data_IF_350274192634
#
_entry.id   IF_350274192634
#
_cell.length_a   1.000
_cell.length_b   1.000
_cell.length_c   1.000
_cell.angle_alpha   90.00
_cell.angle_beta   90.00
_cell.angle_gamma   90.00
#
_symmetry.space_group_name_H-M   'P 1'
#
loop_
_entity.id
_entity.type
_entity.pdbx_description
1 polymer ?
#
# COMPACT_ATOMS: atom_id res chain seq x y z
N UNK A 1 40.01 29.23 10.24
CA UNK A 1 40.14 28.18 11.37
C UNK A 1 39.13 28.23 12.59
N UNK A 2 38.52 27.10 12.57
CA UNK A 2 37.60 26.47 14.10
C UNK A 2 38.07 25.30 14.46
N UNK A 3 37.45 24.95 15.48
CA UNK A 3 37.67 23.94 16.27
C UNK A 3 36.67 23.14 16.44
N UNK A 4 36.66 21.63 16.10
CA UNK A 4 35.19 20.82 15.96
C UNK A 4 35.05 21.19 17.42
N UNK A 5 33.78 20.26 17.70
CA UNK A 5 33.21 19.68 19.37
C UNK A 5 34.23 18.49 19.70
N UNK A 6 34.33 17.93 18.66
CA UNK A 6 35.31 16.65 18.58
C UNK A 6 37.43 16.94 18.98
N UNK A 7 37.26 18.59 18.88
CA UNK A 7 38.51 19.31 19.57
C UNK A 7 39.51 18.87 17.62
N UNK A 8 39.02 18.56 16.69
CA UNK A 8 39.50 18.70 15.52
C UNK A 8 39.29 20.39 14.77
N UNK A 9 40.94 20.74 14.63
CA UNK A 9 41.09 21.88 13.39
C UNK A 9 40.10 21.73 12.21
N UNK A 10 39.49 22.83 11.93
CA UNK A 10 38.93 22.93 10.19
C UNK A 10 39.69 24.39 9.84
N UNK A 11 39.67 24.52 8.34
CA UNK A 11 39.85 26.04 7.87
C UNK A 11 39.20 25.61 6.51
N UNK A 12 38.45 26.95 6.20
CA UNK A 12 37.58 26.92 4.88
C UNK A 12 38.69 28.74 4.42
N UNK A 13 38.79 28.73 2.91
CA UNK A 13 39.38 29.90 2.51
C UNK A 13 38.81 30.82 1.96
N UNK A 14 38.21 31.70 2.30
CA UNK A 14 37.65 32.86 1.90
C UNK A 14 38.12 33.79 1.09
N UNK A 15 37.36 34.15 -0.02
CA UNK A 15 37.84 35.77 -0.93
C UNK A 15 37.72 36.87 -0.04
N UNK A 16 37.33 36.73 0.73
CA UNK A 16 36.73 38.19 1.89
C UNK A 16 36.56 38.05 3.03
N UNK A 17 37.41 38.74 4.06
CA UNK A 17 37.50 38.47 5.65
C UNK A 17 36.47 38.46 6.44
N UNK A 18 35.29 39.57 5.51
CA UNK A 18 34.10 39.73 6.01
C UNK A 18 32.97 38.23 6.26
N UNK A 19 33.77 37.44 4.98
CA UNK A 19 33.11 36.46 4.64
C UNK A 19 32.88 35.40 6.01
N UNK A 20 34.59 35.46 6.18
CA UNK A 20 35.18 34.51 7.04
C UNK A 20 34.79 34.89 8.18
N UNK A 21 34.38 35.89 8.93
CA UNK A 21 33.85 36.13 10.25
C UNK A 21 32.68 36.03 9.97
N UNK A 22 31.65 36.05 9.37
CA UNK A 22 30.59 35.69 8.96
C UNK A 22 30.71 34.62 9.48
N UNK A 23 30.52 33.71 8.80
CA UNK A 23 31.44 31.80 8.63
C UNK A 23 31.59 31.65 10.59
N UNK A 24 32.44 31.92 11.23
CA UNK A 24 33.03 31.87 12.02
C UNK A 24 31.85 32.47 13.43
N UNK A 25 30.99 33.00 12.97
CA UNK A 25 30.09 33.53 13.98
C UNK A 25 28.87 32.61 13.84
N UNK A 26 28.28 32.49 12.55
CA UNK A 26 27.15 31.38 12.23
C UNK A 26 27.63 29.88 12.88
N UNK A 27 29.13 29.70 13.13
CA UNK A 27 29.36 28.22 13.16
C UNK A 27 29.47 28.36 14.79
N UNK A 28 29.87 29.07 15.36
CA UNK A 28 29.67 29.17 16.67
C UNK A 28 28.02 29.46 17.25
N UNK A 29 27.36 30.21 16.88
CA UNK A 29 26.10 30.10 17.03
C UNK A 29 25.33 28.62 17.05
N UNK A 30 25.77 28.04 15.93
CA UNK A 30 24.75 26.18 15.61
C UNK A 30 25.94 25.61 16.84
N UNK A 31 26.76 25.88 17.29
CA UNK A 31 27.80 24.99 18.12
C UNK A 31 26.61 25.17 19.06
N UNK A 32 26.71 26.48 19.69
CA UNK A 32 26.25 27.00 21.41
C UNK A 32 24.53 26.23 21.27
N UNK A 33 23.93 26.36 20.08
CA UNK A 33 22.53 25.76 19.62
C UNK A 33 22.64 24.10 19.77
N UNK A 34 23.39 23.16 19.72
CA UNK A 34 23.86 22.11 19.46
C UNK A 34 23.49 21.74 18.06
N UNK A 35 23.81 22.15 16.67
CA UNK A 35 23.05 22.20 15.78
C UNK A 35 24.28 22.03 14.93
N UNK A 36 25.64 22.22 15.34
CA UNK A 36 26.95 22.07 14.50
C UNK A 36 26.94 21.06 14.13
N UNK A 37 27.04 20.86 12.70
CA UNK A 37 26.63 19.46 11.62
C UNK A 37 28.24 19.59 11.16
N UNK A 38 29.50 18.40 11.62
CA UNK A 38 30.65 18.73 10.73
C UNK A 38 30.69 18.80 8.74
N UNK A 39 31.06 19.33 8.14
CA UNK A 39 30.82 19.79 6.92
C UNK A 39 31.63 18.33 6.71
N UNK A 40 32.53 17.90 6.78
CA UNK A 40 33.05 16.42 6.55
C UNK A 40 32.32 15.44 6.52
N UNK A 41 31.27 14.97 7.34
CA UNK A 41 30.64 14.03 7.21
C UNK A 41 29.68 14.23 5.94
N UNK A 42 28.95 14.92 5.88
CA UNK A 42 28.52 15.23 4.15
C UNK A 42 28.74 14.96 2.60
N UNK A 43 30.21 14.95 2.81
CA UNK A 43 31.42 14.35 2.16
C UNK A 43 31.11 13.19 1.59
N UNK A 44 30.31 12.05 2.01
CA UNK A 44 30.21 10.70 1.69
C UNK A 44 28.82 11.11 0.67
N UNK A 45 29.43 10.04 -0.26
CA UNK A 45 28.39 10.05 -1.58
C UNK A 45 27.18 9.52 -0.89
N UNK A 46 25.83 9.76 -1.84
CA UNK A 46 24.52 9.39 -1.66
C UNK A 46 24.38 8.20 -1.61
N UNK A 47 24.57 7.67 -2.34
CA UNK A 47 24.78 5.90 -2.29
C UNK A 47 25.53 4.92 -1.71
N UNK A 48 26.91 5.86 -0.81
CA UNK A 48 27.44 5.25 0.14
C UNK A 48 26.59 5.48 1.61
N UNK A 49 25.96 6.68 1.46
CA UNK A 49 25.46 6.44 2.76
C UNK A 49 23.67 6.14 2.88
N UNK A 50 23.35 5.80 1.38
CA UNK A 50 22.22 5.13 1.23
C UNK A 50 22.20 3.43 1.58
N UNK A 51 23.53 2.99 0.89
CA UNK A 51 24.15 1.41 1.23
C UNK A 51 24.15 1.03 2.33
N UNK A 52 25.12 1.76 2.84
CA UNK A 52 26.01 1.21 4.38
C UNK A 52 25.51 1.79 5.26
N UNK A 53 24.55 2.79 5.39
CA UNK A 53 23.89 3.61 6.63
C UNK A 53 22.51 3.49 6.61
N UNK A 54 21.30 3.91 5.70
CA UNK A 54 20.22 4.25 5.55
C UNK A 54 19.52 2.72 5.57
N UNK A 55 19.62 1.74 4.31
CA UNK A 55 19.20 0.68 4.18
C UNK A 55 19.13 -0.42 5.26
N UNK A 56 20.64 -0.49 5.88
CA UNK A 56 20.68 -1.45 7.13
C UNK A 56 20.23 -0.77 8.12
N UNK A 57 19.30 0.14 8.17
CA UNK A 57 19.04 1.08 9.67
C UNK A 57 17.37 0.11 9.50
N UNK A 58 17.21 -0.06 8.21
CA UNK A 58 15.53 -0.30 8.58
C UNK A 58 15.12 -1.31 8.66
N UNK A 59 15.85 -1.83 9.84
CA UNK A 59 15.52 -3.02 10.10
C UNK A 59 14.16 -3.10 11.14
N UNK A 60 13.47 -1.84 11.43
CA UNK A 60 12.17 -1.41 11.91
C UNK A 60 10.93 -1.68 10.63
N UNK A 61 11.17 -1.86 9.95
CA UNK A 61 10.58 -1.83 8.47
C UNK A 61 10.31 -3.39 8.27
N UNK A 62 9.26 -3.87 7.66
CA UNK A 62 8.73 -4.87 7.01
C UNK A 62 9.79 -5.29 5.55
N UNK A 63 10.23 -6.69 5.76
CA UNK A 63 11.31 -7.51 4.63
C UNK A 63 10.55 -6.53 2.85
N UNK A 64 9.18 -6.84 2.75
CA UNK A 64 9.06 -6.13 1.51
C UNK A 64 8.81 -4.28 1.15
N UNK A 65 9.00 -3.87 2.47
CA UNK A 65 8.57 -2.09 2.74
C UNK A 65 10.56 -1.90 2.33
N UNK A 66 11.31 -2.84 3.24
CA UNK A 66 12.75 -2.75 2.51
C UNK A 66 13.07 -2.59 1.79
N UNK A 67 12.28 -3.72 0.74
CA UNK A 67 13.12 -4.20 -0.33
C UNK A 67 12.57 -3.24 -1.13
N UNK A 68 11.50 -2.49 -1.47
CA UNK A 68 10.80 -1.38 -2.02
C UNK A 68 11.69 -0.10 -1.95
N UNK A 69 12.09 0.31 -0.95
CA UNK A 69 12.90 1.80 -0.70
C UNK A 69 14.54 1.19 -0.96
N UNK A 70 15.05 0.22 -1.18
CA UNK A 70 15.93 -0.07 -1.97
C UNK A 70 15.52 -0.42 -3.18
N UNK A 71 14.78 -1.05 -3.94
CA UNK A 71 14.26 -0.82 -5.21
C UNK A 71 14.08 0.72 -5.47
N UNK A 72 13.45 1.61 -5.28
CA UNK A 72 13.37 2.84 -5.55
C UNK A 72 14.66 4.10 -5.56
N UNK A 73 15.57 3.54 -4.61
CA UNK A 73 16.88 3.97 -3.99
C UNK A 73 17.49 4.22 -5.43
N UNK A 74 17.96 2.29 -5.54
CA UNK A 74 18.64 1.94 -6.94
C UNK A 74 18.40 2.04 -8.48
N UNK A 75 17.08 2.05 -8.66
CA UNK A 75 16.58 2.25 -10.04
C UNK A 75 16.39 3.71 -10.49
N UNK A 76 16.18 4.41 -9.50
CA UNK A 76 15.82 5.65 -9.85
C UNK A 76 16.56 6.54 -9.26
N UNK A 77 17.10 6.65 -7.93
CA UNK A 77 17.92 7.80 -7.15
C UNK A 77 19.56 7.49 -7.67
N UNK A 78 19.84 6.44 -7.29
CA UNK A 78 21.60 5.96 -7.57
C UNK A 78 21.45 6.48 -9.12
N UNK A 79 21.15 6.54 -9.79
CA UNK A 79 21.65 6.85 -11.69
C UNK A 79 21.14 8.45 -11.32
N UNK A 80 20.64 9.23 -10.69
CA UNK A 80 20.56 10.41 -11.21
C UNK A 80 21.17 11.40 -10.08
N UNK A 81 21.97 10.68 -9.19
CA UNK A 81 22.84 11.64 -8.22
C UNK A 81 23.22 10.78 -6.47
N UNK A 82 23.31 9.36 -7.42
CA UNK A 82 24.24 8.49 -6.30
C UNK A 82 25.62 8.59 -6.15
N UNK A 83 26.11 9.41 -6.69
CA UNK A 83 27.67 9.50 -6.80
C UNK A 83 28.34 11.00 -6.07
N UNK A 84 27.03 12.46 -6.13
CA UNK A 84 26.98 13.32 -6.02
C UNK A 84 27.18 12.92 -4.05
N UNK A 85 28.02 13.94 -3.79
CA UNK A 85 28.19 14.15 -2.11
C UNK A 85 26.91 14.58 -1.39
N UNK A 86 26.34 13.76 -0.27
CA UNK A 86 24.96 14.34 0.02
C UNK A 86 24.76 15.58 0.35
N UNK A 87 25.96 16.48 1.04
CA UNK A 87 25.96 17.42 1.23
C UNK A 87 25.68 18.66 -0.09
N UNK A 88 26.39 18.19 -0.79
CA UNK A 88 25.93 19.01 -2.65
C UNK A 88 24.37 18.68 -3.02
N UNK A 89 23.45 18.27 -2.23
CA UNK A 89 22.29 18.66 -2.65
C UNK A 89 21.85 19.43 -2.10
N UNK A 90 20.74 20.14 -3.05
CA UNK A 90 20.36 21.32 -2.67
C UNK A 90 18.30 21.01 -2.98
N UNK A 91 17.44 21.79 -2.53
CA UNK A 91 16.26 21.88 -2.83
C UNK A 91 16.22 21.53 -4.53
N UNK A 92 16.96 22.94 -5.08
CA UNK A 92 17.02 22.99 -6.63
C UNK A 92 16.84 21.35 -7.11
N UNK A 93 18.40 21.19 -6.62
CA UNK A 93 18.51 19.33 -7.23
C UNK A 93 17.00 18.65 -6.98
N UNK A 94 16.38 18.47 -5.95
CA UNK A 94 15.53 17.77 -5.82
C UNK A 94 14.03 18.17 -6.31
N UNK A 95 13.93 19.51 -6.63
CA UNK A 95 12.89 19.77 -7.67
C UNK A 95 13.28 19.42 -9.14
N UNK A 96 14.38 19.30 -9.55
CA UNK A 96 14.87 18.85 -10.72
C UNK A 96 14.77 17.62 -11.24
N UNK A 97 15.43 16.43 -9.70
CA UNK A 97 14.83 15.40 -10.18
C UNK A 97 13.47 15.30 -10.06
N UNK A 98 12.34 15.83 -8.79
CA UNK A 98 11.12 15.95 -9.38
C UNK A 98 10.81 15.54 -10.76
N UNK A 99 10.87 16.76 -11.31
CA UNK A 99 10.53 16.71 -13.34
C UNK A 99 11.14 16.01 -13.96
N UNK A 100 12.38 14.99 -13.65
CA UNK A 100 12.99 14.20 -14.99
C UNK A 100 12.18 12.80 -14.18
N UNK A 101 11.64 12.95 -12.81
CA UNK A 101 10.80 11.63 -12.69
C UNK A 101 9.43 11.73 -13.54
N UNK A 102 8.88 12.42 -13.25
CA UNK A 102 7.64 13.16 -13.74
C UNK A 102 7.43 12.98 -15.33
N UNK A 103 8.58 13.01 -16.06
CA UNK A 103 8.57 12.98 -17.37
C UNK A 103 8.49 11.52 -17.61
N UNK A 104 8.66 10.79 -16.74
CA UNK A 104 8.56 9.17 -17.26
C UNK A 104 8.10 8.19 -16.07
N UNK A 105 6.97 8.61 -15.26
CA UNK A 105 6.55 8.04 -13.95
C UNK A 105 5.32 8.80 -13.77
N UNK A 106 4.47 7.80 -13.29
CA UNK A 106 3.05 8.39 -12.97
C UNK A 106 3.57 8.96 -11.32
N UNK A 107 2.47 10.05 -11.30
CA UNK A 107 2.34 10.98 -10.42
C UNK A 107 2.40 10.45 -8.87
N UNK A 108 1.51 9.47 -8.96
CA UNK A 108 1.64 8.33 -7.73
C UNK A 108 3.01 7.53 -7.31
N UNK A 109 3.70 7.48 -8.60
CA UNK A 109 4.36 6.50 -8.29
C UNK A 109 5.45 7.81 -8.34
N UNK A 110 5.71 9.02 -9.07
CA UNK A 110 6.86 9.87 -8.08
C UNK A 110 6.91 10.20 -6.98
N UNK A 111 5.36 10.16 -6.36
CA UNK A 111 5.02 10.53 -5.06
C UNK A 111 6.04 9.59 -4.14
N UNK A 112 5.53 8.29 -4.75
CA UNK A 112 6.52 7.01 -3.44
C UNK A 112 7.74 6.92 -3.44
N UNK A 113 8.06 7.26 -5.04
CA UNK A 113 9.72 7.52 -5.04
C UNK A 113 10.67 8.32 -4.31
N UNK A 114 10.08 9.86 -4.42
CA UNK A 114 10.60 11.02 -3.76
C UNK A 114 9.97 10.87 -2.46
N UNK A 115 9.10 9.76 -1.44
CA UNK A 115 9.02 9.93 -0.12
C UNK A 115 10.20 8.93 0.05
N UNK A 116 10.48 8.06 -0.75
CA UNK A 116 11.77 7.12 -0.11
C UNK A 116 13.01 8.17 -0.09
N UNK A 117 13.40 9.09 -1.36
CA UNK A 117 14.62 9.92 -0.78
C UNK A 117 14.32 11.19 0.46
N UNK A 118 13.36 11.44 0.65
CA UNK A 118 12.73 12.63 2.01
C UNK A 118 13.02 11.58 3.19
N UNK A 119 12.73 10.42 3.45
CA UNK A 119 12.97 9.63 4.35
C UNK A 119 14.53 9.22 4.71
N UNK A 120 15.46 8.64 3.57
CA UNK A 120 16.73 8.98 3.73
C UNK A 120 17.44 10.11 3.81
N UNK A 121 16.76 11.69 3.22
CA UNK A 121 17.44 13.02 3.89
C UNK A 121 16.95 13.27 5.18
N UNK A 122 15.41 12.53 6.18
CA UNK A 122 15.24 12.47 7.18
C UNK A 122 17.04 12.17 8.37
N UNK A 123 17.04 10.53 7.93
CA UNK A 123 17.87 9.92 8.26
C UNK A 123 19.30 10.70 8.25
N UNK A 124 19.71 11.02 7.37
CA UNK A 124 20.79 11.83 7.10
C UNK A 124 20.90 13.24 8.53
N UNK A 125 19.85 13.78 8.17
CA UNK A 125 19.87 15.33 9.16
C UNK A 125 19.66 14.75 10.98
N UNK A 126 18.97 13.40 11.04
CA UNK A 126 18.94 12.80 12.29
C UNK A 126 20.44 12.31 13.20
N UNK A 127 21.15 11.86 12.03
CA UNK A 127 22.89 11.39 11.70
C UNK A 127 23.66 12.06 11.86
N UNK A 128 23.45 13.60 11.84
CA UNK A 128 24.12 14.25 11.68
C UNK A 128 25.28 14.50 11.01
N UNK A 129 24.88 14.36 9.83
CA UNK A 129 25.51 14.11 8.32
C UNK A 129 25.14 15.34 7.05
N UNK A 130 24.31 16.35 7.17
CA UNK A 130 23.86 17.16 7.01
C UNK A 130 23.20 17.82 8.10
N UNK A 131 23.14 19.22 7.81
CA UNK A 131 22.40 20.19 8.75
C UNK A 131 20.96 20.46 8.20
N UNK A 132 20.70 20.15 6.99
CA UNK A 132 19.03 20.76 6.62
C UNK A 132 18.69 19.87 5.79
N UNK A 133 17.47 19.42 5.83
CA UNK A 133 16.96 18.77 4.85
C UNK A 133 16.72 18.68 3.69
N UNK A 134 17.05 18.93 2.35
CA UNK A 134 16.53 18.95 1.20
C UNK A 134 15.27 18.64 0.15
N UNK A 135 14.59 18.12 0.86
CA UNK A 135 13.31 17.99 0.12
C UNK A 135 11.89 18.13 0.83
N UNK A 136 12.56 19.68 1.85
CA UNK A 136 11.44 20.19 2.33
C UNK A 136 10.89 21.06 1.63
N UNK A 137 9.95 21.45 1.29
CA UNK A 137 8.90 22.18 0.99
C UNK A 137 9.18 21.87 -0.99
N UNK A 138 9.25 20.65 -1.51
CA UNK A 138 9.56 20.25 -2.64
C UNK A 138 8.01 19.64 -3.06
N UNK A 139 7.31 20.64 -4.02
CA UNK A 139 6.38 20.18 -4.94
C UNK A 139 6.43 19.11 -5.37
N UNK A 140 5.25 17.79 -5.50
CA UNK A 140 5.15 16.54 -6.05
C UNK A 140 3.97 17.02 -7.14
N UNK A 141 4.07 16.27 -8.42
CA UNK A 141 3.17 16.87 -8.84
C UNK A 141 1.57 15.90 -8.38
N UNK A 142 0.08 16.60 -8.84
CA UNK A 142 -0.61 15.94 -8.33
C UNK A 142 -0.95 15.12 -9.00
N UNK A 143 -1.63 13.95 -7.77
CA UNK A 143 -2.00 12.68 -8.14
C UNK A 143 -3.89 12.62 -8.49
N UNK A 144 -4.28 12.73 -9.44
CA UNK A 144 -5.63 12.64 -10.04
C UNK A 144 -6.49 11.34 -9.16
N UNK A 145 -7.34 11.91 -8.12
CA UNK A 145 -7.91 10.91 -8.27
C UNK A 145 -8.90 9.97 -9.17
N UNK A 146 -8.53 8.39 -9.07
CA UNK A 146 -8.94 7.29 -9.89
C UNK A 146 -10.39 6.88 -9.88
N UNK A 147 -11.60 7.78 -10.23
CA UNK A 147 -12.94 7.19 -10.20
C UNK A 147 -12.84 5.50 -10.39
N UNK A 148 -13.18 4.57 -9.46
CA UNK A 148 -13.19 3.65 -9.26
C UNK A 148 -14.14 2.55 -10.52
N UNK A 149 -14.09 2.17 -10.91
CA UNK A 149 -15.30 1.73 -11.95
C UNK A 149 -15.10 0.15 -12.14
N UNK A 150 -15.98 -0.58 -11.30
CA UNK A 150 -15.83 -2.25 -10.97
C UNK A 150 -15.89 -2.88 -11.93
N UNK A 151 -15.57 -4.04 -12.24
CA UNK A 151 -15.39 -5.18 -12.89
C UNK A 151 -16.77 -5.65 -13.54
N UNK A 152 -17.69 -5.68 -14.09
CA UNK A 152 -19.06 -5.94 -14.81
C UNK A 152 -19.30 -7.90 -14.60
N UNK A 153 -20.06 -7.96 -14.00
CA UNK A 153 -20.51 -9.67 -13.54
C UNK A 153 -19.95 -10.38 -14.62
N UNK A 154 -20.13 -10.41 -15.87
CA UNK A 154 -19.50 -11.10 -17.59
C UNK A 154 -18.43 -11.10 -17.67
N UNK A 155 -17.72 -9.82 -17.61
CA UNK A 155 -16.12 -9.95 -17.35
C UNK A 155 -15.20 -10.99 -16.47
N UNK A 156 -16.00 -10.52 -15.09
CA UNK A 156 -15.30 -11.88 -14.26
C UNK A 156 -15.47 -13.29 -14.81
N UNK A 157 -16.91 -13.40 -15.23
CA UNK A 157 -17.31 -15.39 -15.59
C UNK A 157 -16.19 -15.22 -16.46
N UNK A 158 -15.90 -14.56 -17.89
CA UNK A 158 -14.80 -14.61 -18.78
C UNK A 158 -13.46 -14.83 -18.56
N UNK A 159 -12.96 -13.36 -17.62
CA UNK A 159 -11.82 -13.70 -17.09
C UNK A 159 -11.38 -15.50 -16.18
N UNK A 160 -12.62 -16.06 -15.71
CA UNK A 160 -12.26 -17.12 -15.11
C UNK A 160 -12.19 -18.30 -15.88
N UNK A 161 -12.75 -18.11 -17.23
CA UNK A 161 -13.18 -19.55 -18.47
C UNK A 161 -11.66 -18.88 -19.44
N UNK A 162 -11.24 -17.33 -19.28
CA UNK A 162 -9.97 -17.19 -20.14
C UNK A 162 -8.45 -17.62 -19.45
N UNK A 163 -8.48 -17.27 -18.10
CA UNK A 163 -7.31 -18.01 -17.09
C UNK A 163 -6.85 -19.42 -17.47
N UNK A 164 -5.74 -19.58 -17.08
CA UNK A 164 -5.37 -21.25 -17.28
C UNK A 164 -5.87 -21.88 -15.96
N UNK A 165 -6.26 -22.92 -16.67
CA UNK A 165 -7.65 -24.12 -15.50
C UNK A 165 -6.82 -23.54 -13.71
N UNK A 166 -5.92 -24.15 -14.08
CA UNK A 166 -5.46 -24.02 -12.25
C UNK A 166 -5.73 -23.02 -11.88
N UNK A 167 -5.65 -21.82 -12.07
CA UNK A 167 -5.86 -20.24 -11.32
C UNK A 167 -6.88 -19.93 -11.96
N UNK A 168 -8.29 -20.39 -12.27
CA UNK A 168 -9.81 -20.00 -12.06
C UNK A 168 -9.90 -19.76 -10.73
N UNK A 169 -9.79 -20.86 -9.95
CA UNK A 169 -9.83 -20.66 -8.26
C UNK A 169 -9.29 -19.70 -7.77
N UNK A 170 -8.34 -18.66 -7.88
CA UNK A 170 -8.04 -17.26 -7.63
C UNK A 170 -8.79 -16.28 -8.09
N UNK A 171 -9.66 -16.55 -9.27
CA UNK A 171 -10.60 -15.40 -9.84
C UNK A 171 -11.97 -15.82 -9.09
N UNK A 172 -11.63 -16.94 -8.42
CA UNK A 172 -13.38 -16.96 -7.62
C UNK A 172 -12.99 -17.27 -6.47
N UNK A 173 -11.81 -16.86 -5.84
CA UNK A 173 -11.40 -16.22 -4.63
C UNK A 173 -11.15 -14.83 -4.27
N UNK A 174 -11.11 -14.05 -5.36
CA UNK A 174 -10.71 -12.43 -5.69
C UNK A 174 -12.48 -12.03 -5.67
N UNK A 175 -13.31 -12.55 -6.77
CA UNK A 175 -14.40 -12.09 -7.00
C UNK A 175 -15.72 -12.50 -6.06
N UNK A 176 -15.56 -13.73 -4.99
CA UNK A 176 -16.75 -14.45 -4.41
C UNK A 176 -16.36 -13.78 -3.46
N UNK A 177 -14.90 -13.70 -2.27
CA UNK A 177 -14.70 -13.43 -1.09
C UNK A 177 -14.09 -12.31 -0.83
N UNK A 178 -13.65 -11.11 -2.17
CA UNK A 178 -12.58 -10.14 -1.84
C UNK A 178 -11.75 -10.48 -1.58
N UNK A 179 -10.33 -11.78 -1.62
CA UNK A 179 -9.47 -11.74 -0.96
C UNK A 179 -8.46 -10.90 -1.98
N UNK A 180 -7.50 -10.34 -1.06
CA UNK A 180 -5.98 -9.70 -2.14
C UNK A 180 -5.43 -10.94 -2.58
N UNK A 181 -4.55 -10.72 -3.22
CA UNK A 181 -3.89 -11.43 -4.02
C UNK A 181 -2.70 -12.56 -3.10
N UNK A 182 -2.08 -12.54 -2.39
CA UNK A 182 -1.30 -12.84 -1.31
C UNK A 182 -2.48 -13.89 -0.17
N UNK A 183 -3.66 -12.93 0.16
CA UNK A 183 -4.58 -13.87 0.89
C UNK A 183 -5.15 -14.79 -0.08
N UNK A 184 -5.54 -15.08 -1.47
CA UNK A 184 -6.09 -16.13 -2.58
C UNK A 184 -4.95 -17.12 -2.49
N UNK A 185 -3.87 -16.66 -2.56
CA UNK A 185 -3.03 -17.78 -2.46
C UNK A 185 -2.16 -18.35 -1.31
N UNK A 186 -2.57 -17.61 -0.45
CA UNK A 186 -1.98 -18.31 1.27
C UNK A 186 -3.17 -18.60 2.01
N UNK A 187 -4.20 -18.99 1.33
CA UNK A 187 -5.61 -19.70 1.86
C UNK A 187 -5.14 -20.93 1.89
N UNK A 188 -5.00 -21.69 2.96
CA UNK A 188 -4.96 -23.49 3.30
C UNK A 188 -6.33 -24.05 3.05
N UNK A 189 -6.52 -25.29 2.91
CA UNK A 189 -8.01 -25.97 3.03
C UNK A 189 -8.35 -26.19 4.39
N UNK A 190 -7.35 -26.28 5.55
CA UNK A 190 -8.01 -26.22 6.72
C UNK A 190 -8.84 -24.60 7.26
N UNK A 191 -8.44 -24.19 6.71
CA UNK A 191 -9.47 -22.68 6.55
C UNK A 191 -10.83 -22.31 5.80
N UNK A 192 -10.99 -23.42 5.26
CA UNK A 192 -12.64 -23.20 4.81
C UNK A 192 -13.09 -24.32 5.59
N UNK A 193 -14.19 -23.52 6.52
CA UNK A 193 -15.08 -24.31 6.73
C UNK A 193 -16.49 -24.49 5.76
N UNK A 194 -16.28 -25.60 5.08
CA UNK A 194 -17.54 -25.98 3.98
C UNK A 194 -19.14 -25.96 5.15
N UNK A 195 -19.17 -26.29 6.57
CA UNK A 195 -20.27 -26.88 7.12
C UNK A 195 -20.96 -25.54 7.55
N UNK A 196 -19.94 -24.14 8.20
CA UNK A 196 -20.25 -23.06 8.13
C UNK A 196 -20.22 -21.74 7.27
N UNK A 197 -20.05 -22.48 5.51
CA UNK A 197 -19.83 -21.63 4.70
C UNK A 197 -19.08 -20.24 4.91
N UNK A 198 -17.90 -20.91 5.62
CA UNK A 198 -16.83 -19.69 6.28
C UNK A 198 -14.93 -19.80 5.19
N UNK A 199 -14.53 -19.13 4.96
CA UNK A 199 -13.39 -18.72 4.47
C UNK A 199 -12.68 -18.00 6.30
N UNK A 200 -11.84 -18.51 6.69
CA UNK A 200 -10.69 -18.01 7.60
C UNK A 200 -9.32 -17.73 7.25
N UNK A 201 -9.75 -16.18 6.88
CA UNK A 201 -8.24 -15.71 6.53
C UNK A 201 -7.57 -14.83 7.69
N UNK A 202 -6.66 -15.79 8.24
CA UNK A 202 -5.42 -15.79 8.86
C UNK A 202 -3.86 -15.44 8.47
N UNK A 203 -3.56 -15.74 7.55
CA UNK A 203 -2.10 -16.01 6.60
C UNK A 203 -2.36 -15.38 5.41
N UNK A 204 -1.24 -14.92 4.40
CA UNK A 204 -1.08 -14.89 3.18
C UNK A 204 0.20 -15.71 2.73
N UNK A 205 0.60 -15.75 1.63
CA UNK A 205 1.39 -15.96 0.78
C UNK A 205 2.42 -14.43 0.22
N UNK A 206 3.41 -15.05 0.74
CA UNK A 206 4.53 -13.51 1.12
C UNK A 206 5.64 -14.48 0.45
N UNK A 207 6.48 -13.98 -0.71
CA UNK A 207 7.67 -14.41 -1.18
C UNK A 207 7.77 -15.80 -1.28
N UNK A 208 6.61 -16.89 -2.01
CA UNK A 208 6.61 -17.95 -1.82
C UNK A 208 6.36 -19.22 -0.53
N UNK A 209 6.36 -18.17 0.43
CA UNK A 209 6.17 -18.97 2.10
C UNK A 209 4.66 -18.28 2.55
N UNK A 210 3.86 -18.90 3.47
CA UNK A 210 2.91 -18.44 4.10
C UNK A 210 3.62 -17.20 5.22
N UNK A 211 2.94 -16.15 5.29
CA UNK A 211 3.07 -15.53 6.49
C UNK A 211 2.27 -14.73 7.02
N UNK A 212 2.12 -14.37 7.99
CA UNK A 212 0.94 -13.41 8.90
C UNK A 212 0.68 -12.29 8.30
N UNK A 213 -0.68 -12.08 8.23
CA UNK A 213 -1.25 -10.73 7.53
C UNK A 213 -0.67 -9.81 8.43
N UNK A 214 -0.82 -8.13 7.51
CA UNK A 214 -0.49 -7.24 7.48
C UNK A 214 -0.49 -6.33 8.81
N UNK A 215 -1.97 -6.35 9.24
CA UNK A 215 -2.43 -6.13 10.28
C UNK A 215 -3.58 -6.89 11.10
N UNK A 216 -3.66 -6.51 12.36
CA UNK A 216 -4.96 -7.34 12.93
C UNK A 216 -6.34 -7.24 12.51
N UNK A 217 -6.53 -5.95 11.89
CA UNK A 217 -7.82 -5.99 11.50
C UNK A 217 -7.86 -6.82 10.13
N UNK A 218 -7.04 -7.26 9.17
CA UNK A 218 -6.90 -7.76 8.25
C UNK A 218 -7.46 -9.94 9.05
N UNK A 219 -7.28 -9.91 9.93
CA UNK A 219 -7.63 -11.67 10.37
C UNK A 219 -9.45 -11.42 9.93
N UNK A 220 -10.03 -12.13 9.69
CA UNK A 220 -11.21 -12.06 9.50
C UNK A 220 -11.97 -13.17 9.09
N UNK A 221 -13.17 -13.92 9.39
CA UNK A 221 -13.85 -14.36 8.58
C UNK A 221 -14.86 -14.29 7.36
N UNK A 222 -14.94 -14.59 6.01
CA UNK A 222 -15.33 -13.98 5.35
C UNK A 222 -16.78 -15.12 4.64
N UNK A 223 -17.62 -14.83 4.72
CA UNK A 223 -18.57 -16.02 3.75
C UNK A 223 -18.71 -16.14 2.87
N UNK A 224 -18.52 -17.23 2.66
CA UNK A 224 -18.54 -17.87 1.05
C UNK A 224 -19.56 -18.39 0.10
N UNK A 225 -20.28 -17.90 -0.86
CA UNK A 225 -21.02 -18.39 -1.81
C UNK A 225 -21.00 -19.77 -2.23
N UNK A 226 -22.40 -21.09 -2.57
CA UNK A 226 -22.01 -21.98 -2.69
C UNK A 226 -21.30 -22.53 -4.33
N UNK A 227 -21.37 -21.35 -4.81
CA UNK A 227 -20.05 -21.58 -6.47
C UNK A 227 -18.91 -21.16 -6.28
N UNK A 228 -18.71 -20.31 -4.60
CA UNK A 228 -16.95 -20.51 -4.53
C UNK A 228 -16.78 -21.43 -4.19
N UNK A 229 -17.72 -21.91 -3.13
CA UNK A 229 -17.40 -23.16 -1.95
C UNK A 229 -16.99 -24.71 -3.47
N UNK A 230 -17.80 -24.47 -4.42
CA UNK A 230 -18.19 -25.53 -5.23
C UNK A 230 -17.12 -25.50 -5.73
N UNK A 231 -16.33 -24.57 -6.32
CA UNK A 231 -15.24 -24.01 -7.20
C UNK A 231 -13.83 -24.58 -6.65
N UNK A 232 -13.90 -24.11 -5.34
CA UNK A 232 -12.60 -24.55 -4.26
C UNK A 232 -12.58 -26.34 -4.35
N UNK A 233 -14.29 -27.03 -4.12
CA UNK A 233 -13.77 -28.40 -4.27
C UNK A 233 -13.91 -28.62 -5.15
N UNK A 234 -13.83 -27.99 -6.74
CA UNK A 234 -13.67 -29.00 -7.66
C UNK A 234 -12.46 -28.29 -7.95
N UNK A 235 -11.30 -27.33 -7.57
CA UNK A 235 -10.00 -27.19 -7.35
C UNK A 235 -9.36 -28.08 -6.90
N UNK A 236 -10.06 -28.31 -5.84
CA UNK A 236 -8.87 -29.72 -4.98
C UNK A 236 -9.18 -30.57 -5.32
N UNK A 237 -9.92 -31.51 -5.90
CA UNK A 237 -10.23 -32.48 -6.87
C UNK A 237 -9.24 -33.22 -7.90
N UNK A 238 -9.18 -31.90 -8.34
CA UNK A 238 -8.27 -31.73 -9.84
C UNK A 238 -6.83 -31.89 -9.61
N UNK A 239 -6.58 -30.93 -8.56
CA UNK A 239 -5.09 -30.78 -8.57
C UNK A 239 -4.49 -30.86 -6.84
N UNK A 240 -5.45 -31.22 -6.04
CA UNK A 240 -4.68 -31.45 -4.96
C UNK A 240 -4.11 -29.94 -4.04
N UNK A 241 -3.95 -30.06 -2.88
CA UNK A 241 -3.73 -28.94 -2.17
C UNK A 241 -2.00 -29.00 -2.01
N UNK A 242 -1.89 -27.69 -2.38
CA UNK A 242 0.29 -27.88 -3.02
C UNK A 242 0.31 -27.55 -1.25
N UNK A 243 1.80 -27.17 -1.43
CA UNK A 243 2.36 -26.94 -0.13
C UNK A 243 2.28 -26.18 1.05
N UNK A 244 2.40 -26.49 2.31
CA UNK A 244 1.45 -25.73 3.17
C UNK A 244 0.01 -25.98 3.27
N UNK A 245 -0.49 -26.98 2.59
CA UNK A 245 -2.16 -26.92 2.35
C UNK A 245 -2.43 -26.13 1.71
N UNK A 246 -1.76 -25.13 1.30
CA UNK A 246 -2.34 -24.10 0.39
C UNK A 246 -3.65 -24.94 -0.77
N UNK A 247 -4.51 -24.12 -1.00
CA UNK A 247 -5.20 -24.11 -2.06
C UNK A 247 -4.95 -24.25 -3.24
N UNK A 248 -4.45 -23.22 -3.75
CA UNK A 248 -3.89 -22.39 -5.07
C UNK A 248 -2.43 -22.36 -5.04
N UNK A 249 -1.98 -23.58 -5.80
CA UNK A 249 -0.21 -24.18 -6.21
C UNK A 249 -0.24 -23.61 -7.38
N UNK A 250 0.80 -23.74 -8.07
CA UNK A 250 1.46 -23.62 -9.42
C UNK A 250 1.84 -25.36 -9.45
N UNK A 251 2.12 -25.95 -11.12
CA UNK A 251 2.22 -27.15 -11.64
C UNK A 251 3.19 -27.96 -10.47
N UNK A 252 4.31 -27.34 -10.06
CA UNK A 252 5.01 -28.11 -9.41
C UNK A 252 4.49 -28.24 -7.76
N UNK A 253 2.99 -27.54 -6.97
CA UNK A 253 2.66 -27.86 -5.56
C UNK A 253 3.32 -26.50 -5.09
N UNK A 254 4.02 -26.05 -5.25
CA UNK A 254 4.59 -24.77 -4.63
C UNK A 254 3.37 -23.48 -4.74
N UNK A 255 3.90 -22.85 -3.75
CA UNK A 255 2.77 -21.50 -3.24
C UNK A 255 3.05 -20.31 -4.40
N UNK A 256 2.15 -19.96 -5.02
CA UNK A 256 2.01 -19.32 -6.33
C UNK A 256 2.38 -17.41 -6.35
N UNK A 257 4.00 -17.57 -6.95
CA UNK A 257 4.43 -16.36 -6.84
C UNK A 257 3.89 -15.44 -7.91
N UNK A 258 3.84 -13.74 -7.44
CA UNK A 258 2.88 -13.07 -7.85
C UNK A 258 3.41 -12.41 -9.51
N UNK A 259 4.77 -12.90 -9.52
CA UNK A 259 5.53 -12.48 -11.01
C UNK A 259 4.54 -13.68 -12.16
N UNK A 260 4.85 -14.45 -11.74
CA UNK A 260 3.99 -15.89 -12.73
C UNK A 260 2.30 -15.83 -13.07
N UNK A 261 2.14 -15.32 -11.51
CA UNK A 261 0.65 -15.30 -11.73
C UNK A 261 0.13 -14.10 -12.58
N UNK A 262 0.74 -13.17 -12.06
CA UNK A 262 0.75 -11.79 -13.69
C UNK A 262 0.56 -11.98 -15.32
N UNK A 263 1.83 -12.91 -15.53
CA UNK A 263 2.02 -13.03 -17.04
C UNK A 263 0.41 -13.71 -17.34
N UNK A 264 0.34 -15.00 -16.60
CA UNK A 264 -1.44 -15.63 -17.11
C UNK A 264 -2.36 -14.82 -16.94
N UNK A 265 -2.23 -13.67 -16.01
CA UNK A 265 -3.34 -12.79 -15.49
C UNK A 265 -3.65 -11.71 -17.17
N UNK A 266 -2.26 -11.04 -16.81
CA UNK A 266 -1.99 -10.16 -18.39
C UNK A 266 -2.90 -11.04 -19.28
N UNK A 267 -2.28 -12.19 -20.17
CA UNK A 267 -2.88 -12.88 -21.03
C UNK A 267 -4.68 -13.33 -21.22
N UNK A 268 -4.97 -13.93 -19.85
CA UNK A 268 -6.09 -13.56 -19.69
C UNK A 268 -7.36 -11.93 -19.82
N UNK A 269 -6.77 -11.18 -19.20
CA UNK A 269 -6.88 -10.04 -19.49
C UNK A 269 -7.48 -9.60 -20.99
N UNK A 270 -6.14 -9.51 -21.64
CA UNK A 270 -6.06 -9.36 -22.97
C UNK A 270 -7.06 -10.35 -23.66
N UNK A 271 -7.03 -11.57 -23.69
CA UNK A 271 -8.22 -12.07 -24.46
C UNK A 271 -9.68 -11.91 -24.09
N UNK A 272 -9.82 -11.51 -23.20
CA UNK A 272 -11.39 -11.24 -22.74
C UNK A 272 -11.37 -9.49 -23.24
N UNK A 273 -10.23 -8.84 -23.83
CA UNK A 273 -10.42 -7.73 -24.29
C UNK A 273 -10.42 -6.62 -23.14
N UNK A 274 -10.22 -6.57 -21.69
CA UNK A 274 -10.53 -6.15 -20.42
C UNK A 274 -9.29 -4.97 -20.67
N UNK A 275 -9.36 -3.71 -20.09
CA UNK A 275 -8.10 -2.68 -20.43
C UNK A 275 -6.87 -3.22 -19.16
N UNK A 276 -5.56 -3.22 -20.34
CA UNK A 276 -4.77 -3.56 -19.67
C UNK A 276 -3.68 -2.90 -18.74
N UNK A 277 -4.70 -2.13 -18.09
CA UNK A 277 -4.52 -1.65 -16.31
C UNK A 277 -5.58 -3.06 -15.09
N UNK A 278 -5.75 -3.70 -16.13
CA UNK A 278 -6.98 -4.42 -14.90
C UNK A 278 -6.11 -5.74 -13.99
N UNK A 279 -6.25 -5.56 -13.19
CA UNK A 279 -5.44 -5.98 -11.93
C UNK A 279 -6.50 -7.07 -10.98
N UNK A 280 -5.48 -8.04 -10.58
CA UNK A 280 -5.99 -9.13 -9.55
C UNK A 280 -7.08 -8.58 -8.34
N UNK A 281 -6.84 -7.29 -8.09
CA UNK A 281 -7.13 -6.26 -7.16
C UNK A 281 -8.76 -5.60 -7.83
N UNK A 282 -9.38 -5.79 -8.62
CA UNK A 282 -10.15 -5.13 -9.31
C UNK A 282 -11.05 -6.32 -9.32
N UNK A 283 -11.19 -7.47 -9.03
CA UNK A 283 -11.73 -8.44 -8.30
C UNK A 283 -12.49 -8.10 -7.36
N UNK A 284 -11.27 -7.62 -6.13
CA UNK A 284 -12.21 -7.55 -4.23
C UNK A 284 -12.93 -5.91 -4.42
N UNK A 285 -12.32 -5.22 -5.79
CA UNK A 285 -13.34 -3.88 -6.30
C UNK A 285 -14.27 -4.79 -6.62
N UNK A 286 -15.03 -5.65 -7.45
CA UNK A 286 -16.07 -5.92 -8.31
C UNK A 286 -16.82 -6.87 -6.86
N UNK A 287 -16.20 -7.55 -6.02
CA UNK A 287 -16.78 -8.27 -4.26
C UNK A 287 -17.50 -6.88 -3.48
N UNK A 288 -16.75 -5.84 -3.78
CA UNK A 288 -17.20 -4.90 -2.97
C UNK A 288 -18.61 -3.97 -3.26
N UNK A 289 -18.57 -3.76 -4.80
CA UNK A 289 -19.14 -3.29 -5.54
C UNK A 289 -20.46 -3.77 -5.21
N UNK A 290 -21.11 -5.28 -5.45
CA UNK A 290 -21.62 -6.35 -5.17
C UNK A 290 -21.96 -6.68 -4.23
N UNK A 291 -21.49 -6.29 -3.16
CA UNK A 291 -22.07 -5.99 -1.46
C UNK A 291 -22.42 -4.59 -1.19
N UNK A 292 -22.22 -3.56 -2.00
CA UNK A 292 -23.24 -2.42 -1.65
C UNK A 292 -24.32 -2.73 -3.13
N UNK A 293 -24.15 -3.26 -4.14
CA UNK A 293 -25.19 -3.27 -4.60
C UNK A 293 -26.55 -4.32 -3.80
N UNK A 294 -25.96 -4.93 -3.23
CA UNK A 294 -27.33 -5.84 -2.04
C UNK A 294 -27.35 -5.03 -1.16
N UNK A 295 -26.91 -3.63 -0.85
CA UNK A 295 -27.27 -2.56 0.57
C UNK A 295 -27.46 -3.28 1.46
N UNK A 296 -25.46 -3.38 1.65
CA UNK A 296 -25.16 -4.15 2.92
C UNK A 296 -24.38 -2.53 3.54
N UNK A 297 -24.56 -2.86 5.04
CA UNK A 297 -24.05 -1.58 5.80
C UNK A 297 -22.21 -1.49 5.83
N UNK A 298 -21.89 -0.09 5.18
CA UNK A 298 -20.71 -0.07 5.14
C UNK A 298 -20.07 -0.48 6.07
N UNK A 299 -19.70 -0.71 7.70
CA UNK A 299 -19.72 -1.38 8.52
C UNK A 299 -19.23 -2.63 8.44
N UNK A 300 -20.38 -3.54 7.86
CA UNK A 300 -19.95 -5.30 7.12
C UNK A 300 -19.09 -5.40 6.05
N UNK A 301 -19.16 -4.42 4.89
CA UNK A 301 -18.31 -4.30 3.97
C UNK A 301 -16.92 -4.10 4.32
N UNK A 302 -16.79 -3.17 5.51
CA UNK A 302 -15.33 -2.86 6.08
C UNK A 302 -14.76 -3.85 6.41
N UNK A 303 -15.39 -4.95 7.23
CA UNK A 303 -15.34 -6.19 8.05
C UNK A 303 -14.86 -6.98 7.39
N UNK A 304 -15.64 -7.52 6.08
CA UNK A 304 -15.68 -8.22 5.52
C UNK A 304 -14.06 -8.10 4.26
N UNK A 305 -13.90 -7.04 3.64
CA UNK A 305 -12.49 -6.19 3.62
C UNK A 305 -11.97 -6.83 3.90
N UNK A 306 -11.37 -6.81 5.69
CA UNK A 306 -10.36 -6.42 6.66
C UNK A 306 -10.07 -5.20 6.17
N UNK A 307 -10.43 -3.96 6.16
CA UNK A 307 -10.10 -2.28 6.24
C UNK A 307 -9.88 -1.94 7.80
N UNK A 308 -8.70 -1.28 7.62
CA UNK A 308 -8.42 -1.01 9.26
C UNK A 308 -9.85 0.23 9.41
N UNK A 309 -10.07 0.93 9.06
CA UNK A 309 -10.67 2.10 9.45
C UNK A 309 -12.48 1.92 8.30
N UNK A 310 -13.11 2.53 8.56
CA UNK A 310 -14.40 2.84 7.60
C UNK A 310 -13.81 3.59 6.62
N UNK A 311 -13.12 4.33 7.03
CA UNK A 311 -12.55 5.64 5.86
C UNK A 311 -11.90 4.91 4.90
N UNK A 312 -11.45 4.30 4.70
CA UNK A 312 -10.59 3.02 3.81
C UNK A 312 -11.70 2.86 2.78
N UNK A 313 -12.47 2.30 3.66
CA UNK A 313 -13.94 2.02 2.81
C UNK A 313 -14.94 3.16 2.16
N UNK A 314 -15.03 4.12 3.03
CA UNK A 314 -15.93 4.93 2.38
C UNK A 314 -14.77 5.90 1.02
N UNK A 315 -13.81 6.18 1.25
CA UNK A 315 -12.63 6.71 0.24
C UNK A 315 -12.72 6.10 -0.69
N UNK A 316 -12.63 4.81 -0.86
CA UNK A 316 -12.69 3.88 -2.11
C UNK A 316 -13.66 3.86 -2.74
N UNK A 317 -14.59 3.45 -1.87
CA UNK A 317 -16.30 3.32 -2.85
C UNK A 317 -17.62 3.82 -2.21
N UNK A 318 -16.89 5.33 -1.75
CA UNK A 318 -18.11 6.16 -1.00
C UNK A 318 -19.30 6.48 -2.35
N UNK A 319 -18.64 6.34 -3.51
CA UNK A 319 -19.30 6.93 -4.65
C UNK A 319 -20.25 5.92 -5.51
N UNK A 320 -19.79 4.74 -4.88
CA UNK A 320 -20.91 2.96 -5.60
C UNK A 320 -22.11 3.43 -4.51
N UNK A 321 -22.03 3.84 -3.36
CA UNK A 321 -23.58 4.11 -2.18
C UNK A 321 -24.49 4.66 -2.79
N UNK A 322 -25.78 4.15 -3.22
CA UNK A 322 -26.77 5.21 -3.14
C UNK A 322 -26.95 6.60 -2.95
N UNK A 323 -27.20 7.48 -3.84
CA UNK A 323 -27.49 8.90 -3.21
C UNK A 323 -28.82 8.71 -2.12
N UNK A 324 -28.44 9.12 -1.13
CA UNK A 324 -29.20 8.94 0.09
C UNK A 324 -30.05 10.06 0.95
N UNK A 325 -29.75 10.97 0.11
CA UNK A 325 -30.46 12.39 0.16
C UNK A 325 -31.90 12.60 0.81
N UNK A 326 -32.30 11.33 -0.08
CA UNK A 326 -33.90 10.58 0.75
C UNK A 326 -34.47 9.64 0.96
N UNK A 327 -33.57 8.85 1.15
CA UNK A 327 -33.31 7.68 2.42
C UNK A 327 -33.29 8.71 3.62
N UNK A 328 -34.19 7.72 4.49
CA UNK A 328 -34.92 8.28 5.87
C UNK A 328 -35.84 9.35 6.36
N UNK A 329 -36.37 10.00 4.77
CA UNK A 329 -37.29 10.97 4.68
C UNK A 329 -38.81 9.78 5.53
N UNK A 330 -39.20 10.31 6.54
CA UNK A 330 -40.24 9.92 7.10
C UNK A 330 -39.46 9.07 8.29
N UNK A 331 -38.28 8.35 8.60
CA UNK A 331 -38.14 7.49 9.54
C UNK A 331 -38.50 8.03 10.77
N UNK A 332 -38.23 9.24 10.73
CA UNK A 332 -38.53 9.75 12.27
C UNK A 332 -39.45 9.91 12.70
N UNK A 333 -40.74 10.29 11.76
CA UNK A 333 -42.26 9.81 11.84
C UNK A 333 -42.73 8.81 11.75
N UNK A 334 -42.04 7.91 11.31
CA UNK A 334 -42.89 6.39 11.48
C UNK A 334 -42.33 6.01 13.20
N UNK A 335 -41.25 6.26 13.43
CA UNK A 335 -40.82 6.01 14.56
C UNK A 335 -41.83 6.70 15.81
N UNK A 336 -42.26 7.95 15.48
CA UNK A 336 -43.14 8.49 16.30
C UNK A 336 -44.37 8.00 16.42
N UNK A 337 -44.69 7.94 15.33
CA UNK A 337 -46.20 7.73 15.01
C UNK A 337 -46.05 5.84 15.48
N UNK A 338 -45.14 5.09 16.09
CA UNK A 338 -44.90 4.24 16.73
C UNK A 338 -45.38 3.87 17.97
N UNK A 339 -44.73 5.08 18.69
CA UNK A 339 -44.29 5.40 20.07
C UNK A 339 -45.61 5.69 20.50
N UNK A 340 -46.62 7.10 19.54
CA UNK A 340 -47.70 7.14 19.89
C UNK A 340 -49.06 6.27 20.19
N UNK A 341 -48.68 5.33 19.44
CA UNK A 341 -49.93 4.49 19.42
C UNK A 341 -49.51 3.11 20.33
N UNK A 342 -48.44 2.99 20.78
CA UNK A 342 -48.11 2.15 21.58
C UNK A 342 -48.33 2.95 23.09
N UNK A 343 -48.04 4.46 23.29
CA UNK A 343 -48.74 5.33 24.56
C UNK A 343 -50.40 5.00 24.40
N UNK A 344 -51.04 4.97 23.49
CA UNK A 344 -52.23 4.89 23.14
C UNK A 344 -53.13 3.16 23.95
N UNK A 345 -51.91 2.52 23.47
CA UNK A 345 -52.14 1.05 23.78
C UNK A 345 -51.96 1.03 25.56
N UNK A 346 -51.19 1.63 26.23
CA UNK A 346 -51.29 1.42 27.47
C UNK A 346 -52.01 2.64 28.21
N UNK A 347 -52.43 3.89 27.40
CA UNK A 347 -52.99 4.55 28.53
C UNK A 347 -55.05 3.96 28.55
N UNK A 348 -55.10 2.71 27.01
CA UNK A 348 -56.91 1.85 27.37
C UNK A 348 -56.51 0.54 28.28
N UNK A 349 -54.97 0.35 28.53
CA UNK A 349 -55.45 -0.88 29.45
C UNK A 349 -55.38 -0.53 30.90
N UNK A 350 -56.69 -1.57 31.17
CA UNK A 350 -57.11 -1.45 32.82
C UNK A 350 -56.19 -1.84 34.15
#
# INVERSE_FOLDING_TARGET
MWIGPDGRESSNAFARKSDADRHSIAMEADKLRGAYVDPRRGAIQLRDYGELKFLPSLVHLRPNSASTYASHLRTHWWPMAGERQIRSLSRSDMKAAVAALNDRLPPSTVETVFAVMRALMAAAVDDGVIPVHPCTRVPLPKVSPRVLVPLEPGAVLELAAAIAPRYRVCVALGAGAGLRFGEATGLTVPRVNLLQRRLQILEQAQNGALAPLKTAASRRAVPAGDSLLQEISTHLELYGPGTGQVITSNAAGHIIRRNAFGDCWRTAVKAVGLPPGTRFHDLRHFYASALIAANLNPKVIQARLGHATIAETMDTYGHLFPDSADLGRGAVDDALAGALAEQERNAIAP
#
